data_IF_126751209477
#
_entry.id   IF_126751209477
#
_cell.length_a   1.000
_cell.length_b   1.000
_cell.length_c   1.000
_cell.angle_alpha   90.00
_cell.angle_beta   90.00
_cell.angle_gamma   90.00
#
_symmetry.space_group_name_H-M   'P 1'
#
loop_
_entity.id
_entity.type
_entity.pdbx_description
1 polymer ?
#
# COMPACT_ATOMS: atom_id res chain seq x y z
N UNK A 1 25.26 1.06 -5.77
CA UNK A 1 24.39 1.02 -7.31
C UNK A 1 24.92 1.29 -8.22
N UNK A 2 25.66 2.27 -8.05
CA UNK A 2 26.52 2.51 -9.61
C UNK A 2 27.41 1.70 -10.45
N UNK A 3 28.47 1.01 -9.26
CA UNK A 3 29.10 -0.16 -9.14
C UNK A 3 28.18 -1.47 -9.51
N UNK A 4 27.86 -1.82 -8.97
CA UNK A 4 26.17 -2.96 -9.64
C UNK A 4 25.79 -2.69 -10.63
N UNK A 5 25.60 -1.67 -11.30
CA UNK A 5 24.96 -1.41 -12.93
C UNK A 5 26.13 -1.53 -13.59
N UNK A 6 27.50 -1.22 -13.52
CA UNK A 6 28.57 -1.24 -14.08
C UNK A 6 29.05 -2.96 -14.24
N UNK A 7 29.15 -3.38 -13.36
CA UNK A 7 29.20 -5.14 -13.18
C UNK A 7 28.21 -6.39 -13.36
N UNK A 8 27.37 -5.66 -13.72
CA UNK A 8 25.78 -6.86 -13.81
C UNK A 8 24.63 -6.39 -14.76
N UNK A 9 24.39 -7.26 -15.05
CA UNK A 9 23.66 -7.19 -16.34
C UNK A 9 21.98 -7.13 -15.47
N UNK A 10 21.75 -7.24 -14.74
CA UNK A 10 20.27 -7.49 -14.16
C UNK A 10 20.36 -6.80 -12.37
N UNK A 11 20.10 -5.51 -12.16
CA UNK A 11 20.22 -5.46 -10.97
C UNK A 11 18.92 -5.00 -10.38
N UNK A 12 18.81 -5.05 -9.10
CA UNK A 12 17.47 -4.87 -8.55
C UNK A 12 17.92 -4.65 -6.84
N UNK A 13 17.02 -3.14 -6.78
CA UNK A 13 17.10 -2.35 -5.58
C UNK A 13 15.74 -2.33 -4.97
N UNK A 14 15.96 -3.14 -3.70
CA UNK A 14 14.53 -2.23 -2.90
C UNK A 14 15.06 -1.63 -1.36
N UNK A 15 14.61 -0.55 -1.59
CA UNK A 15 14.92 0.51 -0.58
C UNK A 15 13.76 1.02 0.12
N UNK A 16 13.86 0.91 1.50
CA UNK A 16 12.85 2.25 2.15
C UNK A 16 12.43 2.99 1.78
N UNK A 17 11.44 3.72 2.35
CA UNK A 17 10.95 5.21 2.06
C UNK A 17 12.00 6.28 2.42
N UNK A 18 12.50 7.29 1.79
CA UNK A 18 13.60 8.57 1.42
C UNK A 18 14.75 7.69 1.61
N UNK A 19 14.81 6.63 0.52
CA UNK A 19 16.27 5.98 0.77
C UNK A 19 17.23 6.60 0.13
N UNK A 20 16.81 7.59 -1.20
CA UNK A 20 17.56 8.34 -1.96
C UNK A 20 17.71 7.79 -3.37
N UNK A 21 17.05 6.46 -3.24
CA UNK A 21 16.90 5.40 -4.85
C UNK A 21 16.73 6.02 -5.89
N UNK A 22 16.05 7.07 -6.08
CA UNK A 22 15.89 8.05 -7.36
C UNK A 22 16.77 8.82 -7.14
N UNK A 23 17.49 9.70 -6.50
CA UNK A 23 18.12 10.65 -6.90
C UNK A 23 19.78 9.76 -7.22
N UNK A 24 19.65 8.98 -6.70
CA UNK A 24 20.99 7.32 -7.46
C UNK A 24 20.31 7.11 -8.30
N UNK A 25 19.42 7.25 -8.76
CA UNK A 25 19.22 6.42 -10.33
C UNK A 25 19.54 7.26 -11.53
N UNK A 26 18.82 8.72 -10.91
CA UNK A 26 19.03 9.69 -12.07
C UNK A 26 20.51 9.86 -11.80
N UNK A 27 21.76 9.74 -10.86
CA UNK A 27 22.97 9.69 -11.40
C UNK A 27 23.21 8.67 -12.36
N UNK A 28 23.19 7.90 -11.99
CA UNK A 28 23.25 6.39 -12.84
C UNK A 28 23.23 6.75 -14.35
N UNK A 29 22.18 7.31 -14.45
CA UNK A 29 21.68 7.56 -16.07
C UNK A 29 22.57 8.70 -16.47
N UNK A 30 23.18 10.06 -15.95
CA UNK A 30 24.28 10.70 -16.34
C UNK A 30 25.87 9.78 -16.01
N UNK A 31 25.84 9.05 -15.35
CA UNK A 31 27.16 8.22 -15.22
C UNK A 31 27.29 6.96 -16.53
N UNK A 32 26.11 6.65 -17.01
CA UNK A 32 25.88 5.48 -17.97
C UNK A 32 26.52 6.35 -19.26
N UNK A 33 25.50 7.64 -19.46
CA UNK A 33 25.33 8.79 -20.74
C UNK A 33 26.73 8.69 -20.97
N UNK A 34 27.82 9.63 -20.30
CA UNK A 34 29.14 9.78 -20.15
C UNK A 34 30.42 8.85 -20.32
N UNK A 35 29.81 7.63 -19.64
CA UNK A 35 31.02 6.91 -19.85
C UNK A 35 30.97 5.74 -20.84
N UNK A 36 29.87 5.70 -21.60
CA UNK A 36 29.29 4.77 -22.84
C UNK A 36 29.19 5.67 -24.47
N UNK A 37 29.35 5.25 -25.37
CA UNK A 37 29.59 6.06 -26.59
C UNK A 37 29.53 4.77 -27.22
N UNK A 38 28.29 4.49 -28.81
CA UNK A 38 26.68 5.63 -28.53
C UNK A 38 26.38 4.86 -27.29
N UNK A 39 25.08 5.62 -26.66
CA UNK A 39 24.25 4.85 -25.47
C UNK A 39 23.09 5.51 -25.69
N UNK A 40 22.35 4.76 -25.65
CA UNK A 40 20.85 4.61 -25.09
C UNK A 40 20.44 4.66 -23.86
N UNK A 41 19.80 5.26 -22.83
CA UNK A 41 19.19 5.34 -21.55
C UNK A 41 17.65 5.32 -21.79
N UNK A 42 16.68 4.28 -21.50
CA UNK A 42 15.13 4.41 -20.72
C UNK A 42 14.92 4.25 -19.89
N UNK A 43 14.57 5.23 -19.17
CA UNK A 43 13.72 5.42 -17.89
C UNK A 43 12.26 4.97 -17.97
N UNK A 44 11.65 4.43 -17.41
CA UNK A 44 10.02 3.93 -17.69
C UNK A 44 9.96 3.83 -15.65
N UNK A 45 8.34 3.75 -15.83
CA UNK A 45 7.71 3.70 -14.43
C UNK A 45 6.40 3.10 -14.76
N UNK A 46 5.40 3.20 -13.53
CA UNK A 46 4.33 2.79 -13.33
C UNK A 46 3.36 4.30 -14.24
N UNK A 47 3.70 5.19 -14.12
CA UNK A 47 3.16 6.25 -14.45
C UNK A 47 3.80 8.11 -14.90
N UNK A 48 3.38 8.33 -16.05
CA UNK A 48 4.32 9.52 -16.71
C UNK A 48 4.91 10.38 -15.98
N UNK A 49 3.83 10.61 -14.21
CA UNK A 49 3.97 11.90 -13.22
C UNK A 49 5.42 11.08 -12.33
N UNK A 50 5.43 9.68 -12.67
CA UNK A 50 6.63 9.23 -11.59
C UNK A 50 7.96 9.16 -12.18
N UNK A 51 7.87 9.14 -13.83
CA UNK A 51 8.59 9.04 -14.28
C UNK A 51 9.05 10.49 -14.79
N UNK A 52 8.67 11.47 -14.71
CA UNK A 52 9.34 13.03 -15.32
C UNK A 52 9.26 13.81 -13.68
N UNK A 53 8.44 13.62 -13.25
CA UNK A 53 8.74 14.44 -11.54
C UNK A 53 9.58 14.28 -10.69
N UNK A 54 9.68 12.55 -11.08
CA UNK A 54 10.55 11.81 -9.56
C UNK A 54 12.02 11.82 -10.11
N UNK A 55 12.57 10.53 -11.33
CA UNK A 55 13.84 10.23 -11.41
C UNK A 55 14.19 11.09 -12.36
N UNK A 56 13.45 11.29 -13.29
CA UNK A 56 14.09 12.42 -14.55
C UNK A 56 13.94 14.10 -14.05
N UNK A 57 13.45 14.44 -12.95
CA UNK A 57 13.73 15.28 -12.52
C UNK A 57 14.99 15.30 -11.67
N UNK A 58 15.29 14.20 -11.07
CA UNK A 58 16.29 14.01 -10.47
C UNK A 58 18.16 14.18 -11.16
N UNK A 59 17.80 13.66 -12.32
CA UNK A 59 18.82 13.68 -13.60
C UNK A 59 18.68 14.83 -14.24
N UNK A 60 17.63 15.75 -14.04
CA UNK A 60 18.13 16.85 -14.70
C UNK A 60 18.53 17.92 -13.74
N UNK A 61 18.47 18.05 -12.54
CA UNK A 61 19.27 18.43 -11.80
C UNK A 61 20.23 18.23 -10.99
N UNK A 62 20.64 17.03 -11.58
CA UNK A 62 22.10 16.49 -11.54
C UNK A 62 22.55 17.02 -12.59
N UNK A 63 22.70 16.60 -13.68
CA UNK A 63 22.90 17.61 -15.10
C UNK A 63 23.36 18.88 -15.02
N UNK A 64 21.81 20.21 -14.44
CA UNK A 64 22.43 21.46 -14.41
C UNK A 64 23.21 21.70 -13.06
N UNK A 65 23.62 20.92 -11.90
CA UNK A 65 24.41 21.09 -10.80
C UNK A 65 25.79 20.65 -11.25
N UNK A 66 25.88 20.10 -12.45
CA UNK A 66 27.45 19.97 -12.54
C UNK A 66 28.31 21.05 -12.89
N UNK A 67 29.75 20.17 -12.18
CA UNK A 67 30.67 21.68 -12.20
C UNK A 67 30.90 21.78 -13.40
N UNK A 68 30.85 20.71 -14.57
CA UNK A 68 31.40 20.68 -15.77
C UNK A 68 30.48 20.60 -16.54
N UNK A 69 30.34 21.08 -18.29
CA UNK A 69 29.67 21.16 -19.09
C UNK A 69 29.31 19.37 -19.12
N UNK A 70 28.14 19.06 -19.52
CA UNK A 70 27.88 17.85 -19.93
C UNK A 70 27.66 17.29 -21.44
N UNK A 71 27.62 18.40 -21.83
CA UNK A 71 26.95 18.71 -23.50
C UNK A 71 25.56 18.34 -23.92
N UNK A 72 25.27 18.44 -24.91
CA UNK A 72 24.12 18.18 -25.61
C UNK A 72 22.83 19.05 -25.07
N UNK A 73 21.27 18.49 -25.49
CA UNK A 73 20.56 19.44 -24.88
C UNK A 73 19.69 18.39 -23.94
N UNK A 74 19.13 19.58 -23.11
CA UNK A 74 18.07 18.86 -21.96
C UNK A 74 16.66 19.29 -22.53
N UNK A 75 16.57 18.69 -22.69
CA UNK A 75 14.71 18.79 -23.34
C UNK A 75 13.95 19.55 -22.53
N UNK A 76 13.25 20.35 -22.56
CA UNK A 76 11.88 20.50 -21.47
C UNK A 76 11.25 19.02 -20.82
N UNK A 77 10.84 18.34 -21.87
CA UNK A 77 10.38 16.82 -21.89
C UNK A 77 11.35 15.81 -21.10
N UNK A 78 10.92 14.58 -21.18
CA UNK A 78 11.76 13.66 -20.54
C UNK A 78 12.49 12.85 -21.94
N UNK A 79 13.82 14.19 -21.98
CA UNK A 79 14.53 13.83 -23.07
C UNK A 79 16.25 14.38 -22.57
N UNK A 80 17.37 13.91 -23.07
CA UNK A 80 18.29 14.10 -23.00
C UNK A 80 19.20 14.04 -24.27
N UNK A 81 19.83 14.49 -25.10
CA UNK A 81 20.03 14.47 -26.54
C UNK A 81 21.27 14.96 -26.57
N UNK A 82 22.46 14.07 -26.54
CA UNK A 82 24.15 14.38 -27.26
C UNK A 82 23.82 14.53 -28.46
N UNK A 83 23.38 13.15 -29.15
CA UNK A 83 23.16 13.18 -30.66
C UNK A 83 22.06 12.27 -30.85
N UNK A 84 21.85 11.62 -32.44
CA UNK A 84 20.65 10.76 -32.80
C UNK A 84 20.94 9.52 -32.26
N UNK A 85 22.15 8.96 -32.11
CA UNK A 85 22.47 7.55 -31.51
C UNK A 85 22.77 7.81 -29.99
N UNK A 86 22.93 9.11 -28.78
CA UNK A 86 23.22 8.95 -27.84
C UNK A 86 22.30 9.55 -27.03
N UNK A 87 21.05 9.03 -26.53
CA UNK A 87 20.41 9.80 -26.04
C UNK A 87 20.10 9.20 -24.38
N UNK A 88 19.26 9.68 -23.41
CA UNK A 88 18.19 9.31 -22.26
C UNK A 88 17.06 9.95 -22.50
N UNK A 89 15.77 8.94 -22.35
CA UNK A 89 14.27 9.28 -22.82
C UNK A 89 13.79 8.08 -21.69
N UNK A 90 13.27 9.45 -20.54
CA UNK A 90 11.70 9.25 -20.07
C UNK A 90 10.47 8.61 -20.75
N UNK A 91 9.84 7.36 -20.57
CA UNK A 91 8.78 7.01 -21.42
C UNK A 91 8.13 6.02 -20.50
N UNK A 92 7.02 6.33 -20.70
CA UNK A 92 5.67 5.47 -19.94
C UNK A 92 4.70 5.35 -21.25
N UNK A 93 3.98 3.91 -20.72
CA UNK A 93 3.06 3.92 -22.14
C UNK A 93 2.73 2.50 -21.71
N UNK A 94 0.85 2.47 -22.29
CA UNK A 94 -0.01 1.10 -21.29
C UNK A 94 0.38 0.28 -22.64
N UNK A 95 0.54 0.41 -23.87
CA UNK A 95 1.09 -0.57 -24.61
C UNK A 95 2.50 -0.75 -25.29
N UNK A 96 2.74 -1.81 -24.57
CA UNK A 96 4.04 -2.55 -24.37
C UNK A 96 4.67 -2.46 -26.29
N UNK A 97 4.26 -2.72 -26.80
CA UNK A 97 4.69 -2.38 -28.42
C UNK A 97 5.36 -1.11 -28.86
N UNK A 98 4.88 -0.24 -28.41
CA UNK A 98 5.63 1.54 -28.06
C UNK A 98 7.16 1.32 -27.50
N UNK A 99 7.96 0.51 -26.60
CA UNK A 99 8.75 0.57 -26.06
C UNK A 99 9.80 -0.55 -27.19
N UNK A 100 9.39 -1.09 -28.50
CA UNK A 100 10.07 -1.82 -29.29
C UNK A 100 11.11 -0.40 -30.19
N UNK A 101 12.13 -1.05 -30.69
CA UNK A 101 13.07 0.00 -31.65
C UNK A 101 14.75 0.55 -30.78
N UNK A 102 14.03 0.62 -29.27
CA UNK A 102 15.57 1.11 -29.11
C UNK A 102 16.79 0.18 -28.85
N UNK A 103 17.33 -0.26 -29.94
CA UNK A 103 18.59 -0.65 -29.77
C UNK A 103 19.80 0.34 -29.83
N UNK A 104 20.71 -0.10 -29.04
CA UNK A 104 22.31 0.34 -28.54
C UNK A 104 22.73 -0.71 -28.00
N UNK A 105 23.96 -1.06 -28.56
CA UNK A 105 25.08 -1.52 -27.73
C UNK A 105 25.44 -1.05 -25.90
N UNK A 106 25.21 -0.27 -26.03
CA UNK A 106 25.09 0.42 -24.78
C UNK A 106 23.77 0.91 -24.14
N UNK A 107 22.58 0.13 -24.56
CA UNK A 107 21.79 0.22 -23.72
C UNK A 107 21.08 0.15 -22.15
N UNK A 108 20.74 1.06 -21.13
CA UNK A 108 20.53 0.95 -20.19
C UNK A 108 19.09 0.93 -20.07
N UNK A 109 18.40 -0.11 -19.10
CA UNK A 109 16.84 0.08 -18.75
C UNK A 109 16.68 0.68 -17.61
N UNK A 110 16.13 1.56 -17.18
CA UNK A 110 15.57 2.02 -15.64
C UNK A 110 14.30 2.21 -15.75
N UNK A 111 13.80 0.62 -14.67
CA UNK A 111 12.61 0.76 -13.94
C UNK A 111 12.63 1.22 -12.73
N UNK A 112 11.70 2.87 -12.13
CA UNK A 112 11.46 3.39 -11.60
C UNK A 112 10.21 2.69 -10.59
N UNK A 113 10.06 2.64 -9.16
CA UNK A 113 8.85 1.91 -8.82
C UNK A 113 8.56 0.94 -9.35
N UNK A 114 9.42 -0.19 -9.17
CA UNK A 114 9.36 -1.35 -10.07
C UNK A 114 8.38 -2.28 -9.70
N UNK A 115 7.80 -2.34 -7.99
CA UNK A 115 6.42 -2.79 -7.67
C UNK A 115 5.23 -2.44 -8.27
N UNK A 116 5.41 -1.12 -9.21
CA UNK A 116 3.78 -1.01 -9.44
C UNK A 116 3.54 -1.12 -10.99
N UNK A 117 4.68 -1.34 -11.56
CA UNK A 117 4.92 -1.58 -12.73
C UNK A 117 4.22 -2.92 -13.17
N UNK A 118 2.95 -3.12 -14.30
CA UNK A 118 2.71 -4.37 -14.63
C UNK A 118 3.81 -5.46 -15.38
N UNK A 119 3.49 -6.43 -15.38
CA UNK A 119 4.74 -7.56 -15.52
C UNK A 119 4.69 -7.58 -17.18
N UNK A 120 3.98 -7.18 -18.21
CA UNK A 120 3.70 -7.00 -19.45
C UNK A 120 4.79 -6.16 -20.40
N UNK A 121 4.45 -4.98 -18.99
CA UNK A 121 5.58 -3.76 -19.37
C UNK A 121 7.12 -3.99 -19.20
N UNK A 122 7.33 -4.74 -17.94
CA UNK A 122 8.48 -4.99 -17.69
C UNK A 122 9.19 -6.45 -18.67
N UNK A 123 8.48 -7.35 -19.07
CA UNK A 123 8.76 -8.10 -20.11
C UNK A 123 9.18 -7.26 -20.97
N UNK A 124 8.34 -6.21 -21.68
CA UNK A 124 8.68 -5.33 -23.14
C UNK A 124 9.78 -4.67 -22.85
N UNK A 125 10.09 -4.00 -21.53
CA UNK A 125 11.30 -3.46 -21.51
C UNK A 125 12.79 -4.54 -21.71
N UNK A 126 12.36 -5.46 -21.23
CA UNK A 126 13.49 -6.60 -21.52
C UNK A 126 13.74 -7.41 -22.43
N UNK A 127 13.08 -7.15 -23.16
CA UNK A 127 13.03 -7.71 -24.72
C UNK A 127 13.70 -6.66 -25.71
N UNK A 128 14.23 -5.20 -24.94
CA UNK A 128 14.89 -4.62 -25.52
C UNK A 128 16.49 -5.10 -25.81
N UNK A 129 16.59 -5.75 -25.08
CA UNK A 129 18.15 -6.66 -24.87
C UNK A 129 19.01 -5.69 -24.25
N UNK A 130 18.29 -5.07 -23.16
CA UNK A 130 19.37 -4.17 -22.65
C UNK A 130 20.91 -4.94 -22.09
N UNK A 131 21.80 -3.71 -22.29
CA UNK A 131 23.25 -3.90 -21.85
C UNK A 131 23.16 -4.57 -19.87
N UNK A 132 22.61 -3.16 -19.43
CA UNK A 132 22.04 -3.13 -18.21
C UNK A 132 20.63 -2.95 -17.83
N UNK A 133 20.40 -3.48 -16.99
CA UNK A 133 18.55 -3.12 -16.32
C UNK A 133 18.84 -3.14 -15.26
N UNK A 134 18.18 -1.86 -14.33
CA UNK A 134 18.49 -1.03 -12.97
C UNK A 134 17.09 -1.27 -12.61
N UNK A 135 16.30 -1.99 -11.78
CA UNK A 135 15.00 -1.84 -10.93
C UNK A 135 15.14 -1.58 -10.27
N UNK A 136 14.35 -0.34 -9.20
CA UNK A 136 14.41 0.41 -8.22
C UNK A 136 12.59 0.63 -8.11
N UNK A 137 12.29 0.05 -6.54
CA UNK A 137 11.54 0.26 -5.92
C UNK A 137 11.41 0.60 -4.31
N UNK A 138 10.22 0.60 -4.15
CA UNK A 138 9.48 -0.09 -2.57
C UNK A 138 9.13 -1.45 -2.65
N UNK A 139 10.23 -2.09 -1.25
CA UNK A 139 9.34 -3.68 -1.31
C UNK A 139 8.05 -3.96 -1.09
N UNK A 140 6.56 -3.29 -1.52
CA UNK A 140 5.64 -3.07 -1.27
C UNK A 140 4.76 -4.24 -2.19
N UNK A 141 5.41 -5.48 -2.82
CA UNK A 141 4.69 -6.49 -3.55
C UNK A 141 5.23 -7.57 -2.95
N UNK A 142 4.01 -8.13 -3.09
CA UNK A 142 4.31 -9.95 -3.27
C UNK A 142 4.39 -11.01 -4.03
N UNK A 143 4.27 -10.11 -5.15
CA UNK A 143 4.64 -11.14 -7.07
C UNK A 143 5.58 -9.90 -7.74
N UNK A 144 5.18 -10.43 -8.96
CA UNK A 144 5.76 -10.23 -10.09
C UNK A 144 7.53 -10.23 -10.17
N UNK A 145 8.14 -9.80 -11.46
CA UNK A 145 9.60 -9.56 -11.22
C UNK A 145 9.88 -9.04 -10.07
N UNK A 146 9.79 -7.93 -9.73
CA UNK A 146 10.55 -7.07 -8.75
C UNK A 146 10.49 -7.75 -7.60
N UNK A 147 9.73 -8.41 -7.21
CA UNK A 147 9.56 -9.46 -6.13
C UNK A 147 10.69 -10.56 -6.29
N UNK A 148 10.55 -11.33 -7.26
CA UNK A 148 10.94 -12.62 -7.60
C UNK A 148 12.58 -12.49 -8.09
N UNK A 149 12.95 -11.14 -8.49
CA UNK A 149 14.22 -10.49 -8.20
C UNK A 149 14.93 -10.92 -6.90
N UNK A 150 14.53 -10.90 -5.98
CA UNK A 150 14.70 -10.77 -4.49
C UNK A 150 14.52 -12.61 -3.99
N UNK A 151 13.84 -13.45 -4.43
CA UNK A 151 13.15 -14.24 -4.59
C UNK A 151 13.68 -15.45 -5.44
N UNK A 152 12.79 -15.75 -5.88
CA UNK A 152 12.78 -17.03 -6.65
C UNK A 152 13.95 -16.80 -8.06
N UNK A 153 13.89 -15.54 -8.48
CA UNK A 153 15.15 -15.42 -9.24
C UNK A 153 16.36 -14.55 -9.25
N UNK A 154 16.41 -14.65 -7.89
CA UNK A 154 17.49 -13.90 -7.04
C UNK A 154 18.92 -14.17 -7.73
N UNK A 155 19.12 -15.38 -8.41
CA UNK A 155 20.34 -15.89 -8.83
C UNK A 155 20.50 -15.34 -10.65
N UNK A 156 19.96 -14.50 -11.16
CA UNK A 156 19.87 -13.47 -12.27
C UNK A 156 20.14 -12.07 -11.96
N UNK A 157 19.90 -11.82 -10.77
CA UNK A 157 19.94 -10.44 -9.76
C UNK A 157 20.96 -9.90 -9.56
N UNK A 158 21.88 -9.20 -9.15
CA UNK A 158 22.47 -8.18 -8.45
C UNK A 158 21.27 -6.99 -7.40
N UNK A 159 21.31 -8.36 -6.35
CA UNK A 159 20.26 -7.16 -5.47
C UNK A 159 20.51 -6.36 -4.08
N UNK A 160 19.80 -5.25 -3.96
CA UNK A 160 20.55 -4.47 -3.12
C UNK A 160 19.42 -4.49 -2.19
N UNK A 161 19.08 -4.69 -0.81
CA UNK A 161 18.18 -3.92 -0.17
C UNK A 161 19.05 -2.74 1.03
N UNK A 162 18.16 -1.77 0.97
CA UNK A 162 18.35 -0.50 1.56
C UNK A 162 17.74 -0.07 2.99
N UNK A 163 17.90 -0.22 4.05
CA UNK A 163 17.10 0.14 5.20
C UNK A 163 17.25 1.63 5.57
N UNK A 164 16.22 2.03 6.26
CA UNK A 164 16.23 3.12 6.61
C UNK A 164 17.63 3.23 7.51
N UNK A 165 18.07 1.95 8.57
CA UNK A 165 19.28 2.57 9.33
C UNK A 165 20.74 2.44 8.32
N UNK A 166 20.69 2.03 7.30
CA UNK A 166 21.52 2.05 6.08
C UNK A 166 22.23 3.54 6.17
N UNK A 167 21.24 4.60 5.80
CA UNK A 167 21.11 6.06 5.40
C UNK A 167 21.63 6.89 6.06
N UNK A 168 22.37 7.75 5.79
CA UNK A 168 23.88 9.07 5.99
C UNK A 168 23.34 9.69 7.52
N UNK A 169 21.71 10.28 7.20
CA UNK A 169 20.78 10.46 8.26
C UNK A 169 21.01 9.45 9.65
N UNK A 170 20.76 8.62 9.29
CA UNK A 170 20.58 7.72 10.82
C UNK A 170 21.95 7.27 11.12
N UNK A 171 22.89 7.10 10.26
CA UNK A 171 24.81 6.91 10.61
C UNK A 171 25.10 7.89 11.11
N UNK A 172 24.76 9.10 10.79
CA UNK A 172 25.35 10.31 11.45
C UNK A 172 24.94 10.61 12.76
N UNK A 173 23.83 9.93 13.37
CA UNK A 173 22.76 10.73 13.50
C UNK A 173 22.26 12.24 13.74
N UNK A 174 22.38 12.66 12.42
CA UNK A 174 21.79 14.18 11.98
C UNK A 174 21.21 14.29 10.89
N UNK A 175 20.64 15.37 10.90
CA UNK A 175 20.10 15.48 9.22
C UNK A 175 21.18 16.15 8.10
N UNK A 176 22.25 14.98 7.51
CA UNK A 176 23.17 15.32 6.40
C UNK A 176 22.48 15.68 5.51
N UNK A 177 21.54 14.94 4.96
CA UNK A 177 20.72 14.78 3.79
C UNK A 177 19.15 15.87 3.76
N UNK A 178 19.61 16.45 3.04
CA UNK A 178 17.82 17.08 3.50
C UNK A 178 17.06 15.71 2.42
N UNK A 179 15.44 15.87 3.10
CA UNK A 179 14.65 15.00 2.11
C UNK A 179 14.74 13.16 2.63
N UNK A 180 15.78 13.21 2.91
CA UNK A 180 16.37 11.71 3.02
C UNK A 180 15.50 11.36 4.74
N UNK A 181 14.93 9.86 4.65
CA UNK A 181 14.51 9.78 5.74
C UNK A 181 15.35 10.06 7.56
N UNK A 182 14.72 10.36 8.66
CA UNK A 182 15.03 10.92 9.94
C UNK A 182 14.62 10.15 10.80
N UNK A 183 15.13 10.02 11.85
CA UNK A 183 15.10 9.08 12.88
C UNK A 183 13.84 9.33 13.72
N UNK A 184 13.20 10.68 13.67
CA UNK A 184 11.83 11.10 13.50
C UNK A 184 10.59 10.13 12.98
N UNK A 185 10.84 10.01 11.44
CA UNK A 185 10.31 9.59 10.52
C UNK A 185 10.25 7.80 11.12
N UNK A 186 10.97 7.63 11.63
CA UNK A 186 11.65 6.17 12.16
C UNK A 186 10.66 5.81 13.26
N UNK A 187 10.37 6.78 14.22
CA UNK A 187 9.70 6.31 15.30
C UNK A 187 8.41 6.70 15.18
N UNK A 188 7.64 7.73 14.39
CA UNK A 188 7.04 7.80 13.71
C UNK A 188 5.88 6.64 13.16
N UNK A 189 6.77 5.86 12.19
CA UNK A 189 6.25 4.73 11.63
C UNK A 189 6.11 3.87 12.78
N UNK A 190 7.13 3.71 13.39
CA UNK A 190 7.18 2.23 14.54
C UNK A 190 5.96 2.96 15.34
N UNK A 191 5.90 3.71 15.72
CA UNK A 191 4.63 4.17 16.63
C UNK A 191 2.98 4.09 15.75
N UNK A 192 3.28 3.92 14.93
CA UNK A 192 1.95 3.78 13.83
C UNK A 192 1.64 2.44 13.64
N UNK A 193 2.76 1.88 13.41
CA UNK A 193 2.43 0.68 12.53
C UNK A 193 3.14 -0.68 13.74
N UNK A 194 4.21 -0.32 14.36
CA UNK A 194 4.54 -1.59 14.67
C UNK A 194 5.98 -2.51 14.01
N UNK A 195 6.84 -2.17 14.47
CA UNK A 195 7.96 -3.19 13.81
C UNK A 195 7.94 -4.24 13.64
N UNK A 196 6.60 -5.49 13.59
CA UNK A 196 6.65 -6.61 12.96
C UNK A 196 5.24 -6.58 11.57
N UNK A 197 4.89 -5.23 11.66
CA UNK A 197 4.14 -4.86 10.46
C UNK A 197 4.68 -5.05 8.77
N UNK A 198 4.13 -5.44 7.97
CA UNK A 198 4.51 -5.57 6.55
C UNK A 198 4.59 -4.09 6.37
N UNK A 199 3.97 -2.86 6.55
CA UNK A 199 4.12 -1.83 6.10
C UNK A 199 5.73 -1.04 6.60
N UNK A 200 5.94 -1.18 7.88
CA UNK A 200 7.18 -0.97 8.58
C UNK A 200 8.06 -1.92 7.91
N UNK A 201 8.26 -3.03 7.60
CA UNK A 201 8.82 -3.88 6.98
C UNK A 201 9.66 -3.29 5.82
N UNK A 202 8.44 -2.88 4.55
CA UNK A 202 8.86 -2.53 3.45
C UNK A 202 8.95 -1.02 3.85
N UNK A 203 8.62 -0.24 4.49
CA UNK A 203 8.62 1.23 4.47
C UNK A 203 9.92 2.10 5.06
N UNK A 204 10.68 0.92 6.23
CA UNK A 204 11.79 1.28 7.01
C UNK A 204 12.69 0.43 6.60
N UNK A 205 12.52 -0.92 6.86
CA UNK A 205 13.47 -1.72 6.75
C UNK A 205 14.00 -2.01 5.40
N UNK A 206 12.74 -2.28 4.76
CA UNK A 206 13.30 -2.06 2.71
C UNK A 206 13.27 -3.18 2.66
N UNK A 207 12.36 -3.99 3.25
CA UNK A 207 11.83 -5.70 2.81
C UNK A 207 11.09 -5.68 2.50
N UNK A 208 11.07 -6.98 1.93
CA UNK A 208 9.35 -7.50 1.28
C UNK A 208 8.57 -7.97 2.32
N UNK A 209 7.44 -7.85 2.23
CA UNK A 209 6.58 -8.42 3.32
C UNK A 209 6.96 -10.42 2.99
N UNK A 210 7.18 -10.58 4.28
CA UNK A 210 7.24 -12.46 4.18
C UNK A 210 5.27 -12.68 3.64
N UNK A 211 4.97 -13.45 2.70
CA UNK A 211 4.32 -14.46 2.07
C UNK A 211 3.76 -15.22 3.45
N UNK A 212 3.02 -14.34 4.16
CA UNK A 212 2.85 -15.22 5.49
C UNK A 212 1.02 -15.74 4.75
N UNK A 213 0.89 -17.12 4.64
CA UNK A 213 -0.02 -17.89 3.94
C UNK A 213 -1.49 -17.52 5.14
N UNK A 214 -0.95 -17.14 6.33
CA UNK A 214 -1.84 -16.38 7.23
C UNK A 214 -2.45 -15.51 7.43
N UNK A 215 -2.25 -14.24 6.26
CA UNK A 215 -2.62 -12.68 6.89
C UNK A 215 -4.08 -12.61 5.99
N UNK A 216 -5.48 -11.89 6.43
CA UNK A 216 -6.34 -11.69 5.90
C UNK A 216 -6.28 -11.15 4.29
N UNK A 217 -5.30 -10.17 4.51
CA UNK A 217 -5.59 -9.28 3.51
C UNK A 217 -4.36 -9.09 2.59
N UNK A 218 -3.65 -9.53 1.89
CA UNK A 218 -1.84 -9.54 1.68
C UNK A 218 -1.51 -7.53 1.62
N UNK A 219 -0.67 -7.15 2.04
CA UNK A 219 -0.71 -5.98 1.77
C UNK A 219 -0.86 -5.10 0.04
N UNK A 220 -0.02 -5.64 -0.63
CA UNK A 220 -0.35 -5.55 -2.09
C UNK A 220 -1.53 -5.01 -2.66
N UNK A 221 -2.44 -6.49 -2.54
CA UNK A 221 -3.69 -5.88 -2.53
C UNK A 221 -4.59 -4.80 -2.03
N UNK A 222 -4.37 -4.79 -0.61
CA UNK A 222 -4.90 -3.56 0.21
C UNK A 222 -4.87 -2.53 -0.68
N UNK A 223 -3.12 -2.21 -0.98
CA UNK A 223 -2.34 -1.06 -1.62
C UNK A 223 -3.33 -0.84 -3.19
N UNK A 224 -3.51 -2.35 -3.83
CA UNK A 224 -4.05 -1.88 -4.79
C UNK A 224 -5.88 -1.24 -5.06
N UNK A 225 -6.12 -2.22 -3.98
CA UNK A 225 -7.59 -1.77 -3.82
C UNK A 225 -8.16 -0.85 -3.43
N UNK A 226 -7.33 0.54 -2.99
CA UNK A 226 -7.15 2.20 -2.73
C UNK A 226 -7.12 2.69 -4.12
N UNK A 227 -6.66 2.46 -5.46
CA UNK A 227 -6.41 2.67 -6.20
C UNK A 227 -7.54 3.06 -7.09
N UNK A 228 -8.67 1.84 -6.82
CA UNK A 228 -10.14 1.35 -7.83
C UNK A 228 -10.60 2.62 -7.50
N UNK A 229 -11.81 3.18 -8.51
CA UNK A 229 -12.32 4.45 -8.84
C UNK A 229 -13.95 3.20 -8.86
N UNK A 230 -14.41 3.10 -7.79
CA UNK A 230 -15.61 2.51 -7.95
C UNK A 230 -17.02 3.20 -7.71
N UNK A 231 -17.88 3.30 -8.25
CA UNK A 231 -19.20 4.22 -8.37
C UNK A 231 -19.83 3.56 -6.89
N UNK A 232 -20.59 4.18 -5.83
CA UNK A 232 -21.03 3.78 -4.35
C UNK A 232 -22.71 3.41 -5.45
N UNK A 233 -23.03 2.12 -5.03
CA UNK A 233 -24.47 1.36 -5.64
C UNK A 233 -24.75 0.72 -4.72
N UNK A 234 -26.03 0.86 -4.35
CA UNK A 234 -26.83 -0.44 -3.33
C UNK A 234 -26.85 0.34 -2.50
N UNK A 235 -26.93 -0.66 -1.44
CA UNK A 235 -27.42 -0.48 -0.18
C UNK A 235 -26.42 0.20 0.83
N UNK A 236 -26.79 1.21 1.45
CA UNK A 236 -25.85 2.10 2.50
C UNK A 236 -25.78 1.35 4.40
N UNK A 237 -24.48 0.42 4.00
CA UNK A 237 -24.26 -0.10 5.15
C UNK A 237 -23.10 1.17 6.56
N UNK A 238 -23.35 1.25 7.32
CA UNK A 238 -22.75 1.60 8.31
C UNK A 238 -21.86 0.89 9.61
N UNK A 239 -20.91 0.85 9.71
CA UNK A 239 -20.56 0.13 10.88
C UNK A 239 -19.44 0.77 11.85
N UNK A 240 -19.90 0.58 13.42
CA UNK A 240 -18.91 1.52 14.25
C UNK A 240 -18.47 1.11 15.48
N UNK A 241 -17.38 0.26 15.83
CA UNK A 241 -16.26 0.24 16.56
C UNK A 241 -15.82 1.35 17.51
N UNK A 242 -16.80 0.67 18.62
CA UNK A 242 -16.61 1.72 20.01
C UNK A 242 -15.51 1.82 20.70
N UNK A 243 -14.67 2.63 21.23
CA UNK A 243 -14.00 2.65 22.18
C UNK A 243 -14.08 4.20 23.02
N UNK A 244 -14.23 3.67 24.24
CA UNK A 244 -14.62 4.55 25.91
C UNK A 244 -13.92 5.38 25.94
N UNK A 245 -12.86 4.76 26.39
CA UNK A 245 -11.91 5.62 26.95
C UNK A 245 -9.82 4.05 27.05
N UNK A 246 -9.04 5.57 26.66
CA UNK A 246 -7.67 4.44 26.79
C UNK A 246 -7.23 4.58 24.85
N UNK A 247 -6.31 3.84 24.92
CA UNK A 247 -5.71 4.18 23.42
C UNK A 247 -6.63 3.71 22.23
N UNK A 248 -8.03 3.03 22.30
CA UNK A 248 -8.52 2.51 21.25
C UNK A 248 -9.26 3.63 20.83
N UNK A 249 -9.76 3.78 19.17
CA UNK A 249 -10.49 4.47 18.35
C UNK A 249 -12.00 4.32 18.38
N UNK A 250 -13.38 5.43 18.66
CA UNK A 250 -14.17 4.97 17.93
C UNK A 250 -14.23 5.47 16.48
N UNK A 251 -14.68 4.32 15.47
CA UNK A 251 -14.41 4.85 14.27
C UNK A 251 -15.68 4.30 13.79
N UNK A 252 -16.00 4.80 12.77
CA UNK A 252 -17.49 4.38 11.76
C UNK A 252 -16.60 4.19 10.44
N UNK A 253 -17.17 3.14 9.61
CA UNK A 253 -16.90 3.47 8.51
C UNK A 253 -18.22 2.90 7.51
N UNK A 254 -18.51 3.58 6.29
CA UNK A 254 -19.65 3.91 5.40
C UNK A 254 -19.24 2.56 4.15
N UNK A 255 -20.12 1.66 4.15
CA UNK A 255 -19.93 0.89 2.64
C UNK A 255 -21.06 1.17 1.87
N UNK A 256 -21.02 1.48 0.78
CA UNK A 256 -22.04 1.61 -0.68
C UNK A 256 -21.59 0.61 -1.87
N UNK A 257 -22.33 -1.17 -1.81
CA UNK A 257 -21.54 -1.60 -2.87
C UNK A 257 -19.65 -1.63 -2.77
N UNK A 258 -19.17 -1.66 -3.70
CA UNK A 258 -17.69 -1.84 -4.15
C UNK A 258 -17.12 -0.77 -3.02
N UNK A 259 -17.55 0.69 -2.30
CA UNK A 259 -17.29 1.39 -2.48
C UNK A 259 -17.05 1.78 -0.53
N UNK A 260 -15.91 2.31 -0.14
CA UNK A 260 -15.99 2.14 1.36
C UNK A 260 -15.34 3.70 2.07
N UNK A 261 -15.69 4.17 3.11
CA UNK A 261 -15.34 5.24 3.80
C UNK A 261 -15.11 5.31 4.96
N UNK A 262 -14.24 5.77 5.63
CA UNK A 262 -14.18 6.18 7.18
C UNK A 262 -14.74 7.59 7.40
N UNK A 263 -15.55 7.23 7.57
CA UNK A 263 -16.69 8.83 8.09
C UNK A 263 -16.50 9.40 9.51
N UNK A 264 -16.18 8.52 10.43
CA UNK A 264 -15.86 9.40 11.77
C UNK A 264 -14.39 8.20 12.56
N UNK A 265 -13.53 8.79 12.99
CA UNK A 265 -12.67 8.34 13.62
C UNK A 265 -12.15 9.58 14.84
N UNK A 266 -12.10 9.23 16.04
CA UNK A 266 -12.02 9.86 17.05
C UNK A 266 -11.80 9.13 18.38
N UNK A 267 -11.11 9.77 19.41
CA UNK A 267 -10.63 8.87 20.84
C UNK A 267 -10.85 9.82 21.47
N UNK A 268 -11.20 8.71 23.16
CA UNK A 268 -11.79 9.78 24.12
C UNK A 268 -13.00 10.60 24.37
N UNK A 269 -14.25 9.82 23.32
CA UNK A 269 -15.45 10.41 23.48
C UNK A 269 -16.10 9.77 24.30
N UNK A 270 -17.39 10.45 24.52
CA UNK A 270 -18.01 9.68 25.27
C UNK A 270 -19.47 8.92 24.54
N UNK A 271 -20.02 8.31 25.11
CA UNK A 271 -21.10 7.65 24.42
C UNK A 271 -22.10 8.07 23.93
N UNK A 272 -22.38 8.90 24.69
CA UNK A 272 -23.66 9.65 24.27
C UNK A 272 -23.63 10.33 23.03
N UNK A 273 -22.39 11.54 23.11
CA UNK A 273 -22.30 12.15 21.77
C UNK A 273 -21.78 11.13 20.82
N UNK A 274 -21.39 9.87 20.53
CA UNK A 274 -21.32 8.80 19.62
C UNK A 274 -22.40 8.82 19.31
N UNK A 275 -23.61 8.10 19.93
CA UNK A 275 -24.81 8.29 20.19
C UNK A 275 -25.31 8.83 19.06
N UNK A 276 -25.35 10.19 19.42
CA UNK A 276 -26.22 11.62 18.70
C UNK A 276 -25.61 11.10 17.44
N UNK A 277 -24.38 11.69 16.98
CA UNK A 277 -23.50 11.77 16.13
C UNK A 277 -23.92 10.33 15.16
N UNK A 278 -24.00 9.51 15.43
CA UNK A 278 -24.29 8.27 14.67
C UNK A 278 -25.68 8.26 14.23
N UNK A 279 -26.91 8.58 15.44
CA UNK A 279 -28.15 8.85 14.98
C UNK A 279 -28.34 9.88 14.35
N UNK A 280 -27.75 11.08 14.04
CA UNK A 280 -27.92 12.32 12.96
C UNK A 280 -27.69 11.76 12.13
N UNK A 281 -25.97 10.79 11.50
CA UNK A 281 -25.47 10.66 10.69
C UNK A 281 -26.65 9.86 9.84
N UNK A 282 -27.41 8.58 10.58
CA UNK A 282 -28.02 8.15 9.50
C UNK A 282 -29.22 8.54 9.25
N UNK A 283 -30.05 9.53 10.08
CA UNK A 283 -31.00 10.67 9.19
C UNK A 283 -30.13 11.21 8.06
N UNK A 284 -29.02 11.84 8.06
CA UNK A 284 -29.27 12.64 7.03
C UNK A 284 -28.90 11.83 6.03
N UNK A 285 -28.26 10.81 6.07
CA UNK A 285 -27.46 9.97 4.95
C UNK A 285 -28.36 8.62 4.59
N UNK A 286 -29.54 8.77 4.61
CA UNK A 286 -30.73 7.62 4.12
C UNK A 286 -29.80 6.02 4.74
N UNK A 287 -29.22 6.07 5.53
CA UNK A 287 -28.42 4.70 5.98
C UNK A 287 -29.55 3.64 5.90
N UNK A 288 -29.18 2.53 5.50
CA UNK A 288 -30.13 1.10 5.29
C UNK A 288 -29.78 0.33 6.56
N UNK A 289 -28.28 0.46 6.64
CA UNK A 289 -28.13 -0.77 8.23
C UNK A 289 -26.88 0.06 8.53
N UNK A 290 -27.11 0.16 10.31
CA UNK A 290 -25.82 0.16 10.89
C UNK A 290 -25.97 -0.49 11.81
N UNK A 291 -24.60 -1.05 11.81
CA UNK A 291 -24.07 -2.12 12.26
C UNK A 291 -23.11 -1.52 13.71
N UNK A 292 -23.38 -1.74 15.30
CA UNK A 292 -22.68 -1.37 16.35
C UNK A 292 -21.79 -2.27 17.27
N UNK A 293 -20.85 -1.94 17.41
CA UNK A 293 -20.23 -2.95 18.14
C UNK A 293 -20.57 -3.26 19.75
N UNK A 294 -21.31 -4.20 20.26
CA UNK A 294 -22.12 -4.32 21.20
C UNK A 294 -21.62 -4.70 22.27
N UNK A 295 -20.32 -5.29 22.49
CA UNK A 295 -19.21 -6.08 23.16
C UNK A 295 -19.18 -4.83 24.66
N UNK A 296 -19.54 -5.29 25.46
CA UNK A 296 -19.14 -4.83 26.68
C UNK A 296 -20.19 -3.32 26.74
N UNK A 297 -19.01 -1.98 26.15
CA UNK A 297 -19.63 -0.82 26.81
C UNK A 297 -20.65 -0.03 25.53
N UNK A 298 -20.45 -1.10 24.19
CA UNK A 298 -21.55 -0.53 23.16
C UNK A 298 -22.86 -0.64 23.28
N UNK A 299 -23.33 -1.18 24.24
CA UNK A 299 -24.97 -1.28 24.59
C UNK A 299 -25.62 -0.04 25.03
N UNK A 300 -24.76 0.72 25.69
CA UNK A 300 -25.24 2.03 25.95
C UNK A 300 -25.41 2.79 24.86
N UNK A 301 -24.42 2.86 23.68
CA UNK A 301 -24.94 3.49 21.98
C UNK A 301 -26.06 2.60 21.24
N UNK A 302 -25.94 1.47 21.84
CA UNK A 302 -27.33 0.68 21.38
C UNK A 302 -28.83 1.70 21.55
N UNK A 303 -28.74 0.94 22.85
CA UNK A 303 -30.03 1.39 23.94
C UNK A 303 -30.15 3.15 23.06
N UNK A 304 -29.42 3.90 23.54
CA UNK A 304 -29.54 5.19 23.16
C UNK A 304 -30.17 5.44 21.99
N UNK A 305 -29.92 4.93 20.76
CA UNK A 305 -29.68 5.09 19.07
C UNK A 305 -31.70 4.58 19.05
N UNK A 306 -32.02 3.29 19.97
CA UNK A 306 -33.16 3.12 19.95
C UNK A 306 -34.26 3.78 20.35
N UNK A 307 -33.67 4.47 21.69
CA UNK A 307 -34.67 5.76 21.72
C UNK A 307 -34.96 7.21 21.23
N UNK A 308 -33.76 7.43 20.79
CA UNK A 308 -33.86 8.37 19.61
C UNK A 308 -34.70 8.31 18.72
N UNK A 309 -34.31 6.98 18.04
CA UNK A 309 -34.71 6.94 16.88
C UNK A 309 -33.78 6.90 15.64
N UNK A 310 -34.00 6.47 14.17
CA UNK A 310 -33.39 6.58 13.53
C UNK A 310 -33.70 6.61 11.59
N UNK A 311 -34.71 6.57 11.97
CA UNK A 311 -36.20 6.75 10.38
C UNK A 311 -36.27 5.46 10.38
N UNK A 312 -35.80 5.22 8.86
CA UNK A 312 -36.09 3.57 8.39
C UNK A 312 -34.49 2.70 8.66
N UNK A 313 -33.27 3.45 9.57
CA UNK A 313 -32.05 2.82 9.28
C UNK A 313 -32.41 1.66 10.46
N UNK A 314 -31.86 -0.06 9.61
CA UNK A 314 -31.93 -1.41 10.66
C UNK A 314 -30.72 -1.14 11.63
N UNK A 315 -31.05 -1.23 12.87
CA UNK A 315 -30.14 -1.10 14.20
C UNK A 315 -29.40 -2.50 14.50
N UNK A 316 -28.56 -2.97 13.89
CA UNK A 316 -27.69 -4.64 14.21
C UNK A 316 -26.91 -4.09 15.51
N UNK A 317 -27.52 -4.41 16.63
CA UNK A 317 -26.07 -4.74 17.95
C UNK A 317 -25.36 -6.10 17.38
N UNK A 318 -24.13 -5.87 16.96
CA UNK A 318 -22.94 -6.82 16.84
C UNK A 318 -22.33 -7.24 18.08
N UNK A 319 -22.18 -8.72 18.96
CA UNK A 319 -21.36 -9.21 19.40
C UNK A 319 -20.23 -9.86 18.52
N UNK A 320 -19.03 -9.61 18.98
CA UNK A 320 -17.81 -10.10 18.15
C UNK A 320 -17.43 -11.74 18.09
N UNK A 321 -17.96 -12.09 19.69
CA UNK A 321 -17.65 -13.87 19.73
C UNK A 321 -18.70 -14.25 19.00
N UNK A 322 -20.04 -13.77 19.54
CA UNK A 322 -21.06 -14.75 18.84
C UNK A 322 -20.72 -15.75 17.86
N UNK A 323 -21.88 -16.52 17.33
CA UNK A 323 -21.45 -17.77 16.79
C UNK A 323 -21.53 -17.33 15.01
N UNK A 324 -20.99 -17.48 14.15
CA UNK A 324 -20.96 -17.63 12.69
C UNK A 324 -22.51 -17.69 12.40
N UNK A 325 -22.14 -17.17 11.04
CA UNK A 325 -23.68 -17.77 10.39
C UNK A 325 -23.20 -19.10 9.36
N UNK A 326 -22.00 -19.23 8.90
CA UNK A 326 -21.69 -20.32 8.53
C UNK A 326 -20.10 -21.02 9.80
N UNK A 327 -21.21 -21.43 10.67
CA UNK A 327 -20.31 -21.97 11.28
C UNK A 327 -19.62 -23.09 11.64
N UNK A 328 -19.97 -23.80 10.85
CA UNK A 328 -18.97 -25.12 10.16
C UNK A 328 -17.86 -24.14 9.14
N UNK A 329 -17.50 -23.07 8.99
CA UNK A 329 -16.25 -22.71 8.47
C UNK A 329 -15.70 -21.94 9.31
N UNK A 330 -15.90 -20.85 10.21
CA UNK A 330 -15.75 -19.80 10.72
C UNK A 330 -16.16 -20.36 12.64
N UNK A 331 -14.73 -19.66 13.17
CA UNK A 331 -15.00 -20.04 14.78
C UNK A 331 -16.08 -19.01 15.14
N UNK A 332 -16.14 -17.95 14.92
CA UNK A 332 -17.10 -16.77 15.42
C UNK A 332 -17.38 -15.65 14.36
N UNK A 333 -18.36 -15.12 14.46
CA UNK A 333 -18.81 -14.16 13.79
C UNK A 333 -17.85 -12.86 13.42
N UNK A 334 -17.11 -12.52 14.18
CA UNK A 334 -15.77 -11.38 13.79
C UNK A 334 -15.13 -12.13 12.44
N UNK A 335 -14.71 -13.23 12.53
CA UNK A 335 -14.08 -14.05 11.82
C UNK A 335 -14.31 -14.40 10.36
N UNK A 336 -15.60 -14.73 10.07
CA UNK A 336 -16.83 -14.72 9.40
C UNK A 336 -17.27 -13.03 8.67
N UNK A 337 -17.22 -12.11 9.86
CA UNK A 337 -17.09 -10.84 8.84
C UNK A 337 -15.90 -9.98 7.77
N UNK A 338 -14.58 -10.71 8.43
CA UNK A 338 -13.19 -10.35 8.41
C UNK A 338 -12.39 -11.11 7.02
N UNK A 339 -13.65 -12.34 7.37
CA UNK A 339 -13.45 -12.83 6.05
C UNK A 339 -14.60 -12.38 4.29
N UNK A 340 -15.37 -12.45 4.85
CA UNK A 340 -16.18 -11.43 3.99
C UNK A 340 -15.39 -9.90 3.14
N UNK A 341 -15.21 -9.30 4.10
CA UNK A 341 -14.33 -8.44 3.60
C UNK A 341 -13.08 -8.38 2.64
N UNK A 342 -12.29 -9.76 3.13
CA UNK A 342 -11.53 -10.36 2.36
C UNK A 342 -12.15 -10.59 0.47
N UNK A 343 -13.29 -11.54 0.56
CA UNK A 343 -13.60 -12.21 -0.21
C UNK A 343 -13.80 -10.66 -1.28
N UNK A 344 -14.81 -9.79 -0.45
CA UNK A 344 -14.75 -8.69 -1.00
C UNK A 344 -13.55 -7.99 -1.82
N UNK A 345 -12.80 -7.10 -1.08
CA UNK A 345 -11.40 -7.10 -1.48
C UNK A 345 -11.08 -7.76 -2.76
N UNK A 346 -10.68 -8.98 -2.95
CA UNK A 346 -10.37 -9.76 -3.89
C UNK A 346 -11.00 -9.71 -5.13
N UNK A 347 -12.70 -9.67 -4.87
CA UNK A 347 -13.55 -9.53 -6.14
C UNK A 347 -13.59 -8.17 -6.82
N UNK A 348 -13.54 -7.07 -5.81
CA UNK A 348 -13.30 -5.45 -6.87
C UNK A 348 -13.34 -3.75 -5.38
N UNK A 349 -13.41 -4.57 -4.27
CA UNK A 349 -13.75 -3.85 -2.96
C UNK A 349 -12.71 -2.67 -3.01
N UNK A 350 -12.99 -1.43 -2.52
CA UNK A 350 -12.22 -0.50 -3.01
C UNK A 350 -12.41 0.12 -1.08
N UNK A 351 -11.41 0.07 -0.60
CA UNK A 351 -10.50 0.60 0.83
C UNK A 351 -10.12 1.83 0.86
N UNK A 352 -10.64 2.87 1.89
CA UNK A 352 -10.27 3.59 1.35
C UNK A 352 -8.63 4.18 1.92
N UNK A 353 -7.97 5.18 1.18
CA UNK A 353 -6.77 5.57 1.63
C UNK A 353 -6.33 6.21 3.11
N UNK A 354 -6.17 5.00 3.88
CA UNK A 354 -6.15 5.05 5.14
C UNK A 354 -4.76 4.57 5.84
N UNK A 355 -3.75 4.98 6.06
CA UNK A 355 -2.53 4.21 6.92
C UNK A 355 -2.72 2.99 7.68
N UNK A 356 -3.95 3.33 8.66
CA UNK A 356 -3.79 2.75 9.92
C UNK A 356 -4.82 1.87 9.62
N UNK A 357 -5.49 1.56 8.48
CA UNK A 357 -6.54 0.33 7.86
C UNK A 357 -5.62 -0.40 6.99
N UNK A 358 -4.85 0.08 6.28
CA UNK A 358 -4.06 -0.57 5.14
C UNK A 358 -2.92 -1.58 6.19
N UNK A 359 -2.61 -0.79 7.61
CA UNK A 359 -1.53 -1.84 8.13
C UNK A 359 -2.17 -2.74 9.03
N UNK A 360 -3.27 -2.42 9.68
CA UNK A 360 -4.70 -3.54 9.77
C UNK A 360 -4.95 -4.55 9.32
N UNK A 361 -5.34 -4.02 7.86
CA UNK A 361 -5.71 -5.52 7.42
C UNK A 361 -4.98 -6.27 6.65
N UNK A 362 -3.30 -5.63 6.78
CA UNK A 362 -2.10 -6.39 5.95
C UNK A 362 -1.53 -7.20 7.22
N UNK A 363 -1.83 -6.91 8.52
CA UNK A 363 -1.42 -7.62 9.69
C UNK A 363 -2.29 -8.52 10.11
N UNK A 364 -3.51 -8.86 10.21
CA UNK A 364 -4.66 -9.21 10.43
C UNK A 364 -4.38 -10.56 10.37
N UNK A 365 -4.31 -11.94 11.26
CA UNK A 365 -3.93 -13.35 10.85
C UNK A 365 -5.05 -14.05 11.13
N UNK A 366 -4.98 -14.89 10.74
CA UNK A 366 -5.75 -16.22 10.94
C UNK A 366 -4.95 -17.52 11.08
N UNK A 367 -5.89 -18.61 12.04
CA UNK A 367 -5.41 -19.73 11.79
C UNK A 367 -6.50 -20.74 11.58
N UNK A 368 -5.84 -22.20 11.33
CA UNK A 368 -7.17 -22.96 11.40
C UNK A 368 -7.21 -23.91 12.04
N UNK A 369 -8.22 -24.15 12.93
CA UNK A 369 -8.30 -24.98 14.33
C UNK A 369 -8.72 -26.23 14.26
N UNK A 370 -8.44 -26.84 15.13
CA UNK A 370 -8.18 -28.73 15.11
C UNK A 370 -9.61 -29.19 14.29
N UNK A 371 -10.74 -28.57 14.65
CA UNK A 371 -12.26 -28.91 14.12
C UNK A 371 -11.92 -27.90 12.30
N UNK A 372 -11.00 -27.78 11.98
CA UNK A 372 -11.06 -26.93 10.51
C UNK A 372 -11.67 -25.75 10.44
N UNK A 373 -12.08 -24.73 11.27
CA UNK A 373 -12.64 -23.82 11.42
C UNK A 373 -11.56 -22.73 11.21
N UNK A 374 -12.00 -21.86 10.35
CA UNK A 374 -11.14 -20.43 10.82
C UNK A 374 -11.14 -19.49 11.76
N UNK A 375 -9.92 -18.89 12.45
CA UNK A 375 -10.51 -18.48 13.54
C UNK A 375 -9.27 -17.27 13.16
N UNK A 376 -9.56 -15.89 13.60
CA UNK A 376 -8.72 -14.59 13.72
C UNK A 376 -8.05 -14.90 14.71
N UNK A 377 -6.65 -14.76 14.53
CA UNK A 377 -5.64 -14.45 15.82
C UNK A 377 -6.43 -13.15 17.04
N UNK A 378 -5.68 -13.46 18.34
CA UNK A 378 -6.08 -12.72 19.30
C UNK A 378 -5.73 -11.67 18.75
N UNK A 379 -6.57 -10.15 19.26
CA UNK A 379 -6.14 -9.24 19.09
C UNK A 379 -4.86 -8.38 19.93
N UNK A 380 -4.04 -9.06 21.00
CA UNK A 380 -3.41 -9.03 22.01
C UNK A 380 -1.88 -9.37 21.34
N UNK A 381 -1.71 -9.88 20.00
CA UNK A 381 -1.36 -10.14 19.54
C UNK A 381 -0.69 -8.75 18.52
N UNK A 382 -1.88 -8.20 18.02
CA UNK A 382 -1.26 -6.99 16.74
C UNK A 382 -0.54 -5.96 18.14
N UNK A 383 -0.06 -5.12 17.10
CA UNK A 383 0.67 -3.52 17.05
C UNK A 383 -0.43 -3.20 17.96
N UNK A 384 -1.44 -2.58 17.14
CA UNK A 384 -2.63 -1.96 18.06
C UNK A 384 -3.18 -2.82 17.63
N UNK A 385 -4.80 -2.14 18.41
CA UNK A 385 -6.34 -2.58 18.34
C UNK A 385 -6.25 -2.36 17.05
N UNK A 386 -7.13 -3.24 16.42
CA UNK A 386 -7.59 -3.22 14.62
C UNK A 386 -8.41 -2.14 14.33
N UNK A 387 -9.24 -0.67 15.13
CA UNK A 387 -10.30 -0.61 15.23
C UNK A 387 -10.80 0.02 13.96
N UNK A 388 -10.27 0.21 13.17
CA UNK A 388 -10.90 1.01 11.40
C UNK A 388 -10.87 -0.51 10.75
N UNK A 389 -9.94 -1.26 11.24
CA UNK A 389 -9.82 -3.00 10.22
C UNK A 389 -11.57 -3.66 10.67
N UNK A 390 -11.82 -3.42 11.87
CA UNK A 390 -12.65 -4.44 13.16
C UNK A 390 -14.06 -3.23 12.17
N UNK A 391 -14.37 -2.43 12.46
CA UNK A 391 -15.44 -1.23 11.74
C UNK A 391 -15.98 -1.42 10.42
N UNK A 392 -14.46 -1.57 9.94
CA UNK A 392 -14.88 -1.88 8.01
C UNK A 392 -15.34 -3.51 7.65
N UNK A 393 -14.96 -4.64 8.89
CA UNK A 393 -15.42 -5.97 8.71
C UNK A 393 -16.64 -5.85 9.22
N UNK A 394 -17.29 -4.77 9.94
CA UNK A 394 -18.40 -4.98 10.36
C UNK A 394 -19.58 -4.82 9.45
N UNK A 395 -19.28 -3.80 8.60
CA UNK A 395 -20.07 -3.44 7.69
C UNK A 395 -20.71 -4.92 6.68
N UNK A 396 -19.97 -5.71 6.93
CA UNK A 396 -20.30 -7.62 5.95
C UNK A 396 -21.35 -8.04 6.83
N UNK A 397 -21.61 -7.95 8.36
CA UNK A 397 -22.77 -8.36 9.55
C UNK A 397 -24.07 -8.06 8.94
N UNK A 398 -24.94 -9.03 8.44
CA UNK A 398 -25.76 -9.30 7.88
C UNK A 398 -27.05 -9.03 8.81
N UNK A 399 -28.45 -8.56 9.03
CA UNK A 399 -29.27 -8.19 9.66
C UNK A 399 -29.51 -9.50 10.04
N UNK A 400 -30.12 -10.08 11.12
CA UNK A 400 -30.61 -10.90 11.90
C UNK A 400 -32.15 -10.94 11.13
N UNK A 401 -32.03 -12.19 10.38
CA UNK A 401 -33.59 -12.31 9.08
C UNK A 401 -34.56 -12.88 10.17
N UNK A 402 -35.41 -11.96 10.21
CA UNK A 402 -37.03 -12.07 11.21
C UNK A 402 -37.58 -13.59 10.92
N UNK A 403 -36.86 -14.45 11.59
CA UNK A 403 -37.59 -15.72 11.12
C UNK A 403 -39.00 -15.58 11.68
N UNK A 404 -39.83 -15.73 10.73
CA UNK A 404 -40.97 -15.66 11.05
C UNK A 404 -41.53 -17.41 11.69
N UNK A 405 -41.97 -16.96 12.70
CA UNK A 405 -42.56 -17.70 13.43
C UNK A 405 -43.86 -17.99 12.86
#
# INVERSE_FOLDING_TARGET
MVEAVKDNRMVSVAGCNGSGKDWTAGRVVLWWMLNHYPAKVIISGPTHRQVADIVWNETRIAYNNSKYPLGGRMYQTTRWQLDDQHFALGVVTNDPYNLQGFHSPNLLVVITEAHAVKQPEIEALRRLNAKTVLMTGNPFTTQGEFYDSHHSMRHLYKTIQISAFDTPNIIEGKQVVEGMVSMEDIEDRKAQWGETSAMYRASVLGQFPNNLEDVIIPLDLALESVKRKNQPEGEVVVACDIARYGKDKTVAVKRQGDTSEIIYSVQGKDLMTVAGWLGRYCLDNSVDRLVVDDTGLGGGVTDRLQEVGMGSTDLVPFKAGTKASQDDRFGNAITESWWRMREWVFDNGQLPDNKDLLSQVSSRRYNIQSDRRLMLEPKEKMHKSPDEGDAMAMTFIDSPGYGVW
#
